data_IF_668327759972
#
_entry.id   IF_668327759972
#
_cell.length_a   1.000
_cell.length_b   1.000
_cell.length_c   1.000
_cell.angle_alpha   90.00
_cell.angle_beta   90.00
_cell.angle_gamma   90.00
#
_symmetry.space_group_name_H-M   'P 1'
#
loop_
_entity.id
_entity.type
_entity.pdbx_description
1 polymer ?
#
# COMPACT_ATOMS: atom_id res chain seq x y z
N UNK A 1 -20.32 -3.21 -5.89
CA UNK A 1 -18.94 -3.88 -5.90
C UNK A 1 -18.29 -2.67 -7.12
N UNK A 2 -16.54 -2.36 -6.62
CA UNK A 2 -16.04 -1.33 -6.84
C UNK A 2 -15.22 -1.23 -8.23
N UNK A 3 -15.79 -2.61 -9.18
CA UNK A 3 -15.04 -3.38 -10.11
C UNK A 3 -15.69 -2.49 -11.62
N UNK A 4 -16.55 -1.56 -11.56
CA UNK A 4 -17.14 -1.01 -12.21
C UNK A 4 -16.63 0.81 -12.48
N UNK A 5 -15.73 0.57 -11.63
CA UNK A 5 -15.47 2.36 -11.13
C UNK A 5 -14.05 3.00 -11.93
N UNK A 6 -13.84 2.18 -12.68
CA UNK A 6 -12.20 2.11 -13.14
C UNK A 6 -11.26 2.50 -12.30
N UNK A 7 -11.19 1.67 -11.32
CA UNK A 7 -9.83 1.93 -10.42
C UNK A 7 -8.79 1.28 -11.24
N UNK A 8 -7.59 1.15 -11.09
CA UNK A 8 -6.70 1.00 -11.72
C UNK A 8 -5.70 0.38 -10.26
N UNK A 9 -6.22 0.86 -9.14
CA UNK A 9 -5.51 0.12 -7.87
C UNK A 9 -6.09 0.77 -6.78
N UNK A 10 -5.91 0.00 -5.80
CA UNK A 10 -6.50 0.20 -4.14
C UNK A 10 -5.71 0.17 -3.65
N UNK A 11 -5.76 1.58 -2.32
CA UNK A 11 -4.25 2.07 -1.74
C UNK A 11 -5.16 1.81 -0.22
N UNK A 12 -4.74 0.86 0.66
CA UNK A 12 -4.71 0.51 2.51
C UNK A 12 -4.21 1.51 2.76
N UNK A 13 -4.82 2.55 2.94
CA UNK A 13 -4.81 3.66 3.76
C UNK A 13 -5.02 3.90 5.34
N UNK A 14 -5.47 2.64 5.74
CA UNK A 14 -5.85 2.21 7.31
C UNK A 14 -4.83 0.94 7.28
N UNK A 15 -4.03 0.85 8.79
CA UNK A 15 -3.31 -0.32 9.00
C UNK A 15 -3.96 -2.16 9.43
N UNK A 16 -5.53 -1.52 9.58
CA UNK A 16 -5.99 -2.64 9.97
C UNK A 16 -6.45 -3.65 8.50
N UNK A 17 -6.59 -1.99 6.99
CA UNK A 17 -6.86 -3.20 6.00
C UNK A 17 -5.78 -3.87 5.87
N UNK A 18 -4.26 -3.93 5.93
CA UNK A 18 -3.34 -4.78 5.34
C UNK A 18 -3.78 -6.19 5.99
N UNK A 19 -4.34 -5.93 7.38
CA UNK A 19 -4.68 -7.60 7.86
C UNK A 19 -5.91 -8.10 7.55
N UNK A 20 -6.85 -6.94 7.17
CA UNK A 20 -7.84 -7.55 6.26
C UNK A 20 -8.02 -8.12 4.55
N UNK A 21 -6.41 -7.79 4.28
CA UNK A 21 -6.41 -7.97 2.44
C UNK A 21 -5.42 -9.11 3.16
N UNK A 22 -4.75 -9.44 3.76
CA UNK A 22 -3.42 -10.37 3.92
C UNK A 22 -4.17 -11.70 3.02
N UNK A 23 -3.31 -12.28 2.37
CA UNK A 23 -3.19 -13.82 1.59
C UNK A 23 -4.88 -13.68 0.72
N UNK A 24 -5.50 -12.44 0.56
CA UNK A 24 -6.25 -12.33 -0.06
C UNK A 24 -6.11 -11.71 -1.70
N UNK A 25 -6.84 -12.48 -2.75
CA UNK A 25 -6.42 -12.52 -3.93
C UNK A 25 -7.31 -11.68 -4.61
N UNK A 26 -6.56 -10.30 -5.40
CA UNK A 26 -7.54 -9.45 -6.01
C UNK A 26 -7.25 -8.89 -7.53
N UNK A 27 -7.66 -8.63 -7.91
CA UNK A 27 -7.87 -8.34 -9.48
C UNK A 27 -7.18 -6.64 -9.64
N UNK A 28 -7.04 -6.23 -8.53
CA UNK A 28 -6.05 -4.67 -8.44
C UNK A 28 -4.20 -5.23 -7.61
N UNK A 29 -4.18 -4.08 -8.36
CA UNK A 29 -2.84 -3.44 -7.62
C UNK A 29 -3.31 -3.02 -6.20
N UNK A 30 -2.97 -3.56 -5.32
CA UNK A 30 -3.18 -3.17 -3.36
C UNK A 30 -2.05 -2.45 -3.52
N UNK A 31 -2.12 -1.21 -2.94
CA UNK A 31 -0.68 -0.39 -2.53
C UNK A 31 -0.81 -0.66 -0.88
N UNK A 32 -0.14 -1.16 0.33
CA UNK A 32 -0.28 -0.55 1.63
C UNK A 32 0.91 0.68 1.62
N UNK A 33 -0.15 1.41 2.46
CA UNK A 33 0.56 2.71 2.84
C UNK A 33 1.69 2.32 3.83
N UNK A 34 1.35 1.52 4.53
CA UNK A 34 2.11 0.96 5.39
C UNK A 34 3.82 0.71 4.64
N UNK A 35 3.56 -0.19 3.77
CA UNK A 35 4.93 -0.78 3.18
C UNK A 35 5.61 0.49 2.74
N UNK A 36 4.82 1.85 2.17
CA UNK A 36 5.52 2.82 1.87
C UNK A 36 6.00 3.45 2.42
N UNK A 37 5.50 3.61 3.72
CA UNK A 37 6.01 4.60 4.65
C UNK A 37 7.51 3.82 5.42
N UNK A 38 7.58 2.56 5.49
CA UNK A 38 8.49 1.88 5.88
C UNK A 38 10.05 1.82 4.67
N UNK A 39 9.57 1.62 3.26
CA UNK A 39 10.51 1.50 2.50
C UNK A 39 11.31 3.10 2.66
N UNK A 40 10.39 4.30 2.42
CA UNK A 40 11.00 5.49 2.37
C UNK A 40 11.31 5.77 3.67
N UNK A 41 11.15 5.61 5.14
CA UNK A 41 11.77 5.72 6.20
C UNK A 41 13.19 5.20 6.44
N UNK A 42 13.05 3.77 5.53
CA UNK A 42 14.53 3.09 5.18
C UNK A 42 15.47 3.52 4.76
N UNK A 43 14.79 4.21 3.83
CA UNK A 43 15.91 5.67 2.63
C UNK A 43 16.41 6.05 3.48
N UNK A 44 15.25 6.87 3.91
CA UNK A 44 15.67 8.58 4.82
C UNK A 44 17.20 7.74 6.23
N UNK A 45 16.94 6.76 6.59
CA UNK A 45 18.22 6.24 7.52
C UNK A 45 19.38 5.91 7.35
N UNK A 46 19.01 5.25 5.92
CA UNK A 46 20.45 4.65 5.43
C UNK A 46 20.92 5.71 4.27
N UNK A 47 20.63 7.12 4.26
CA UNK A 47 20.59 7.92 3.25
C UNK A 47 20.62 7.96 1.76
N UNK A 48 19.74 6.96 1.70
CA UNK A 48 19.37 6.95 0.44
C UNK A 48 18.15 7.83 -0.25
N UNK A 49 17.28 8.74 0.98
CA UNK A 49 16.73 9.61 0.41
C UNK A 49 16.87 10.98 1.42
N UNK A 50 16.51 11.71 0.96
CA UNK A 50 16.32 13.04 2.24
C UNK A 50 14.73 13.64 2.22
N UNK A 51 14.09 14.18 2.63
CA UNK A 51 12.63 15.04 2.99
C UNK A 51 13.33 16.16 2.47
#
# INVERSE_FOLDING_TARGET
>A
MVDHLGADAVVLAGTDLNLAFDGQATNYRVIDALDVHIALLADLITGRATL
#
